data_IF_957963344790
#
_entry.id   IF_957963344790
#
_cell.length_a   1.000
_cell.length_b   1.000
_cell.length_c   1.000
_cell.angle_alpha   90.00
_cell.angle_beta   90.00
_cell.angle_gamma   90.00
#
_symmetry.space_group_name_H-M   'P 1'
#
loop_
_entity.id
_entity.type
_entity.pdbx_description
1 polymer ?
#
# COMPACT_ATOMS: atom_id res chain seq x y z
N UNK A 1 -26.26 -2.86 -10.75
CA UNK A 1 -25.28 -2.13 -9.82
C UNK A 1 -23.66 -2.38 -9.96
N UNK A 2 -23.13 -0.90 -10.40
CA UNK A 2 -21.60 -1.09 -10.26
C UNK A 2 -21.24 -1.46 -8.92
N UNK A 3 -20.73 -2.11 -9.12
CA UNK A 3 -20.06 -2.92 -7.84
C UNK A 3 -18.70 -1.80 -7.78
N UNK A 4 -18.74 -1.26 -6.24
CA UNK A 4 -17.28 -0.64 -5.87
C UNK A 4 -16.26 -1.30 -5.95
N UNK A 5 -15.15 -1.29 -6.95
CA UNK A 5 -14.15 -1.77 -6.81
C UNK A 5 -13.13 -0.66 -5.96
N UNK A 6 -12.54 -0.93 -4.74
CA UNK A 6 -11.88 -1.12 -3.75
C UNK A 6 -10.38 -1.66 -3.89
N UNK A 7 -8.78 -0.72 -3.80
CA UNK A 7 -7.58 -1.84 -4.35
C UNK A 7 -7.53 -3.40 -4.26
N UNK A 8 -7.32 -3.75 -5.36
CA UNK A 8 -7.19 -5.25 -5.08
C UNK A 8 -5.71 -4.92 -5.74
N UNK A 9 -4.95 -4.83 -4.55
CA UNK A 9 -3.26 -5.52 -4.69
C UNK A 9 -3.14 -7.05 -4.51
N UNK A 10 -2.69 -7.59 -5.44
CA UNK A 10 -2.28 -8.86 -5.52
C UNK A 10 -0.72 -8.81 -5.22
N UNK A 11 -0.05 -8.32 -3.93
CA UNK A 11 1.19 -9.00 -4.06
C UNK A 11 1.48 -10.21 -3.98
N UNK A 12 2.20 -10.61 -5.53
CA UNK A 12 2.48 -12.28 -5.89
C UNK A 12 4.16 -12.36 -6.11
N UNK A 13 4.50 -13.18 -5.00
CA UNK A 13 5.67 -13.61 -5.33
C UNK A 13 5.63 -14.42 -6.11
N UNK A 14 6.17 -14.31 -7.53
CA UNK A 14 6.19 -14.94 -8.76
C UNK A 14 7.13 -15.85 -8.44
N UNK A 15 7.39 -17.20 -7.86
CA UNK A 15 8.69 -17.73 -7.27
C UNK A 15 10.03 -17.40 -8.45
N UNK A 16 11.14 -16.81 -7.54
CA UNK A 16 12.03 -16.59 -7.66
C UNK A 16 12.96 -17.82 -7.72
N UNK A 17 13.71 -18.59 -8.93
CA UNK A 17 14.45 -19.37 -8.95
C UNK A 17 15.69 -19.52 -7.43
N UNK A 18 15.27 -20.55 -6.86
CA UNK A 18 16.93 -20.64 -5.80
C UNK A 18 17.76 -19.59 -5.81
N UNK A 19 18.36 -18.77 -5.57
CA UNK A 19 19.29 -17.66 -6.42
C UNK A 19 19.13 -16.47 -7.06
N UNK A 20 17.52 -15.87 -7.31
CA UNK A 20 16.77 -14.89 -7.46
C UNK A 20 16.45 -14.22 -7.01
N UNK A 21 16.58 -12.90 -6.06
CA UNK A 21 15.29 -12.30 -5.37
C UNK A 21 14.55 -11.53 -6.30
N UNK A 22 13.60 -11.67 -6.64
CA UNK A 22 12.82 -10.88 -7.70
C UNK A 22 11.67 -10.97 -6.89
N UNK A 23 11.24 -9.37 -6.55
CA UNK A 23 9.61 -9.00 -6.70
C UNK A 23 8.65 -7.99 -7.84
N UNK A 24 7.72 -9.02 -7.89
CA UNK A 24 7.00 -8.51 -8.62
C UNK A 24 5.29 -7.70 -7.31
N UNK A 25 5.17 -6.70 -8.00
CA UNK A 25 3.47 -5.96 -7.29
C UNK A 25 2.56 -5.63 -8.59
N UNK A 26 1.81 -5.90 -8.15
CA UNK A 26 0.27 -5.62 -9.14
C UNK A 26 -0.20 -5.02 -8.25
N UNK A 27 -0.79 -4.11 -8.80
CA UNK A 27 -1.95 -3.11 -8.04
C UNK A 27 -2.75 -3.16 -8.82
N UNK A 28 -4.07 -3.11 -8.43
CA UNK A 28 -5.32 -2.64 -8.55
C UNK A 28 -6.07 -1.34 -7.46
N UNK A 29 -6.05 -0.72 -8.10
CA UNK A 29 -6.23 0.64 -7.39
C UNK A 29 -7.52 1.32 -7.88
N UNK A 30 -8.59 2.03 -6.83
CA UNK A 30 -9.39 2.64 -7.22
C UNK A 30 -8.83 4.36 -8.07
N UNK A 31 -8.86 4.26 -9.20
CA UNK A 31 -8.82 5.22 -9.87
C UNK A 31 -9.74 6.67 -10.38
N UNK A 32 -10.83 6.42 -9.63
CA UNK A 32 -11.78 7.68 -9.82
C UNK A 32 -11.91 8.13 -8.22
N UNK A 33 -11.38 9.34 -7.99
CA UNK A 33 -11.25 10.08 -6.70
C UNK A 33 -12.77 10.17 -6.52
N UNK A 34 -13.88 10.24 -7.28
CA UNK A 34 -15.21 10.89 -7.51
C UNK A 34 -15.83 9.40 -8.00
N UNK A 35 -17.40 9.04 -6.96
CA UNK A 35 -17.85 8.23 -7.52
C UNK A 35 -19.42 9.14 -7.85
N UNK A 36 -19.63 8.77 -9.22
CA UNK A 36 -20.60 9.77 -10.02
C UNK A 36 -20.56 11.28 -9.55
N UNK A 37 -19.63 11.62 -9.22
CA UNK A 37 -19.50 13.24 -9.35
C UNK A 37 -19.29 13.84 -7.71
N UNK A 38 -19.56 12.92 -6.82
CA UNK A 38 -19.31 13.17 -5.20
C UNK A 38 -17.96 12.18 -4.99
N UNK A 39 -17.14 13.13 -3.62
CA UNK A 39 -16.18 13.03 -2.92
C UNK A 39 -16.11 11.40 -2.64
N UNK A 40 -15.46 10.34 -2.38
CA UNK A 40 -15.23 9.19 -2.19
C UNK A 40 -15.43 9.31 -0.48
N UNK A 41 -15.94 9.10 0.19
CA UNK A 41 -16.00 9.47 1.65
C UNK A 41 -15.23 8.39 2.56
N UNK A 42 -14.04 8.31 2.50
CA UNK A 42 -13.22 7.59 2.85
C UNK A 42 -13.56 7.85 4.74
N UNK A 43 -14.07 6.42 5.58
CA UNK A 43 -14.19 6.34 6.60
C UNK A 43 -13.14 6.81 7.88
N UNK A 44 -12.95 7.59 8.99
CA UNK A 44 -11.74 7.84 9.98
C UNK A 44 -11.47 6.45 10.76
N UNK A 45 -10.14 6.63 10.48
CA UNK A 45 -9.45 5.10 11.05
C UNK A 45 -8.00 5.18 10.92
N UNK A 46 -6.81 4.30 10.89
CA UNK A 46 -5.74 4.10 10.56
C UNK A 46 -5.18 2.80 9.78
N UNK A 47 -5.14 3.71 8.82
CA UNK A 47 -4.45 2.60 7.54
C UNK A 47 -4.11 3.82 6.46
N UNK A 48 -3.47 3.09 5.54
CA UNK A 48 -2.62 3.89 4.31
C UNK A 48 -3.01 3.01 2.71
N UNK A 49 -3.21 3.97 2.15
CA UNK A 49 -3.72 3.35 0.20
C UNK A 49 -2.58 4.37 -0.49
N UNK A 50 -2.11 3.95 -1.68
CA UNK A 50 -1.56 4.61 -2.66
C UNK A 50 -2.21 5.84 -3.07
N UNK A 51 -1.14 6.67 -3.16
CA UNK A 51 -1.62 8.04 -3.69
C UNK A 51 -1.84 7.30 -5.25
N UNK A 52 -2.90 8.30 -5.89
CA UNK A 52 -2.92 8.28 -7.14
C UNK A 52 -3.65 9.76 -7.78
N UNK A 53 -3.43 9.83 -9.40
CA UNK A 53 -3.77 11.25 -9.18
C UNK A 53 -3.10 12.72 -8.81
N UNK A 54 -2.08 12.58 -8.52
CA UNK A 54 -1.67 13.93 -7.36
C UNK A 54 -2.37 13.90 -6.59
N UNK A 55 -3.56 13.94 -5.88
CA UNK A 55 -3.77 14.22 -4.29
C UNK A 55 -4.29 13.04 -3.73
N UNK A 56 -4.29 13.30 -2.49
CA UNK A 56 -5.13 12.17 -1.45
C UNK A 56 -6.53 12.83 -1.14
N UNK A 57 -6.87 11.80 -0.83
CA UNK A 57 -8.55 12.20 -0.34
C UNK A 57 -8.19 12.78 0.82
N UNK A 58 -10.01 13.27 1.18
CA UNK A 58 -10.06 14.53 2.13
C UNK A 58 -9.38 13.53 4.02
N UNK A 59 -8.96 14.39 4.69
CA UNK A 59 -8.53 13.76 5.74
C UNK A 59 -7.18 12.42 5.51
N UNK A 60 -6.89 12.61 4.65
CA UNK A 60 -5.25 11.75 4.56
C UNK A 60 -4.41 12.57 4.23
N UNK A 61 -3.26 12.13 5.04
CA UNK A 61 -1.57 13.15 5.13
C UNK A 61 -1.19 12.45 3.83
N UNK A 62 -0.33 13.10 3.17
CA UNK A 62 0.43 12.31 2.00
C UNK A 62 2.22 11.95 2.81
N UNK A 63 2.57 11.08 2.07
CA UNK A 63 3.66 10.54 2.47
C UNK A 63 4.58 9.83 1.17
N UNK A 64 5.46 9.59 0.97
CA UNK A 64 6.23 8.65 0.43
C UNK A 64 7.00 7.98 0.71
N UNK A 65 7.91 7.07 0.32
CA UNK A 65 8.93 6.01 0.92
C UNK A 65 9.95 5.88 -0.80
N UNK A 66 11.14 6.03 -0.42
CA UNK A 66 12.06 5.97 -1.52
C UNK A 66 13.01 4.64 -1.10
N UNK A 67 13.01 3.93 -1.90
CA UNK A 67 14.10 2.64 -2.09
C UNK A 67 15.18 2.93 -3.50
N UNK A 68 16.18 2.82 -2.53
CA UNK A 68 17.50 3.16 -3.24
C UNK A 68 18.27 1.55 -4.10
N UNK A 69 17.48 1.81 -4.70
CA UNK A 69 17.56 0.09 -6.09
C UNK A 69 19.05 0.47 -6.38
N UNK A 70 19.53 -0.91 -6.62
CA UNK A 70 20.66 -1.35 -7.51
C UNK A 70 21.26 -0.50 -8.66
N UNK A 71 22.53 0.59 -8.41
CA UNK A 71 22.86 1.30 -9.32
C UNK A 71 23.55 0.99 -10.44
N UNK A 72 24.31 -0.43 -10.28
CA UNK A 72 25.03 -1.08 -11.57
C UNK A 72 24.62 -2.25 -12.08
N UNK A 73 23.22 -2.69 -11.78
CA UNK A 73 22.45 -3.44 -12.38
C UNK A 73 21.06 -3.57 -12.20
N UNK A 74 20.52 -2.50 -11.95
CA UNK A 74 19.19 -2.24 -12.02
C UNK A 74 18.11 -2.99 -13.51
N UNK A 75 17.05 -3.52 -12.82
CA UNK A 75 16.49 -4.23 -13.94
C UNK A 75 14.90 -3.85 -13.19
N UNK A 76 15.31 -3.26 -12.78
CA UNK A 76 12.97 -2.35 -12.42
C UNK A 76 12.48 -2.31 -13.68
N UNK A 77 11.54 -3.06 -13.86
CA UNK A 77 10.48 -2.50 -14.59
C UNK A 77 9.31 -2.09 -13.93
N UNK A 78 8.59 -1.43 -15.01
CA UNK A 78 7.19 -1.10 -14.72
C UNK A 78 6.37 -1.34 -16.18
N UNK A 79 5.15 -1.18 -15.78
CA UNK A 79 3.93 -1.31 -16.55
C UNK A 79 2.64 -0.64 -15.68
N UNK A 80 1.59 -0.60 -16.89
CA UNK A 80 0.29 -0.08 -16.95
C UNK A 80 0.02 1.16 -16.08
N UNK A 81 -1.07 1.08 -15.23
CA UNK A 81 -1.16 2.52 -13.87
C UNK A 81 -0.68 2.14 -13.10
N UNK A 82 0.12 3.28 -12.07
CA UNK A 82 1.10 2.94 -11.33
C UNK A 82 0.51 3.91 -10.06
N UNK A 83 1.03 4.12 -8.85
CA UNK A 83 0.88 4.60 -7.71
C UNK A 83 1.34 6.03 -8.42
N UNK A 84 1.08 7.12 -7.75
CA UNK A 84 1.92 8.20 -7.61
C UNK A 84 3.26 8.01 -7.15
N UNK A 85 4.47 8.39 -7.84
CA UNK A 85 5.77 8.29 -7.49
C UNK A 85 6.54 8.53 -8.21
N UNK A 86 8.09 8.17 -8.28
CA UNK A 86 9.35 7.99 -9.10
C UNK A 86 9.73 6.48 -9.57
N UNK A 87 9.58 6.08 -10.95
CA UNK A 87 10.01 5.06 -11.39
C UNK A 87 11.41 4.66 -12.14
N UNK A 88 12.61 5.27 -11.95
CA UNK A 88 13.34 5.83 -13.03
C UNK A 88 14.63 5.05 -12.14
N UNK A 89 15.57 5.45 -11.78
CA UNK A 89 17.09 4.81 -11.12
C UNK A 89 16.78 4.15 -9.78
N UNK A 90 16.21 5.26 -9.00
CA UNK A 90 15.43 5.02 -8.01
C UNK A 90 13.92 4.66 -7.71
N UNK A 91 13.42 4.14 -6.71
CA UNK A 91 11.81 3.62 -6.72
C UNK A 91 11.48 4.83 -5.95
N UNK A 92 10.42 5.51 -5.74
CA UNK A 92 9.47 6.21 -4.82
C UNK A 92 8.22 5.79 -5.38
N UNK A 93 7.40 5.67 -3.91
CA UNK A 93 5.96 5.57 -4.09
C UNK A 93 5.44 6.35 -2.87
N UNK A 94 4.22 7.20 -3.61
CA UNK A 94 3.52 8.03 -2.65
C UNK A 94 2.56 7.19 -2.16
N UNK A 95 2.44 7.74 -0.63
CA UNK A 95 0.96 7.19 -0.17
C UNK A 95 0.02 8.28 0.79
N UNK A 96 -0.76 8.05 0.93
CA UNK A 96 -2.12 8.54 1.72
C UNK A 96 -2.53 7.67 2.88
N UNK A 97 -2.52 8.20 3.96
CA UNK A 97 -2.34 7.77 5.71
C UNK A 97 -3.46 8.52 5.95
N UNK A 98 -4.31 8.06 6.99
CA UNK A 98 -4.87 8.79 8.37
C UNK A 98 -4.78 7.97 9.16
N UNK A 99 -4.92 9.02 10.70
CA UNK A 99 -5.12 8.66 12.13
C UNK A 99 -5.96 8.79 12.34
N UNK A 100 -7.04 9.49 11.83
CA UNK A 100 -7.92 10.33 12.36
C UNK A 100 -9.02 9.19 13.15
N UNK A 101 -8.73 8.15 13.35
CA UNK A 101 -9.75 7.24 13.95
C UNK A 101 -8.61 5.82 14.93
N UNK A 102 -9.51 4.49 15.27
CA UNK A 102 -8.67 3.72 16.24
C UNK A 102 -8.38 2.65 15.05
N UNK A 103 -7.29 1.86 14.79
CA UNK A 103 -7.54 0.43 14.22
C UNK A 103 -8.51 -0.44 14.65
N UNK A 104 -9.04 -0.31 15.55
CA UNK A 104 -9.79 -1.18 16.65
C UNK A 104 -11.38 -1.01 16.51
N UNK A 105 -11.85 0.10 16.04
CA UNK A 105 -13.26 0.87 15.58
C UNK A 105 -13.32 -0.18 14.52
N UNK A 106 -14.35 -0.90 13.80
CA UNK A 106 -15.08 -1.43 12.80
C UNK A 106 -15.26 0.37 11.59
N UNK A 107 -14.64 0.01 10.61
CA UNK A 107 -14.79 0.72 9.48
C UNK A 107 -16.14 0.12 8.27
N UNK A 108 -16.77 1.29 7.81
CA UNK A 108 -17.33 0.34 6.80
C UNK A 108 -16.63 0.99 5.03
N UNK A 109 -16.28 -0.25 4.31
CA UNK A 109 -15.91 -0.36 3.41
C UNK A 109 -16.44 -0.77 2.44
N UNK A 110 -16.60 -0.93 0.88
CA UNK A 110 -16.90 -1.78 0.22
C UNK A 110 -16.80 -3.45 0.80
N UNK A 111 -17.82 -4.22 1.19
CA UNK A 111 -17.66 -5.69 1.37
C UNK A 111 -17.96 -6.55 0.27
N UNK A 112 -18.16 -6.23 -0.93
CA UNK A 112 -18.79 -7.05 -1.96
C UNK A 112 -17.06 -7.87 -2.52
N UNK A 113 -16.28 -7.49 -2.70
CA UNK A 113 -15.11 -7.91 -3.17
C UNK A 113 -13.81 -7.52 -2.42
N UNK A 114 -13.06 -8.98 -2.69
CA UNK A 114 -12.04 -8.74 -1.17
C UNK A 114 -10.99 -7.25 -1.87
N UNK A 115 -9.95 -6.88 -0.93
CA UNK A 115 -9.47 -5.54 -1.26
C UNK A 115 -8.62 -5.43 -0.39
N UNK A 116 -7.58 -4.65 -0.22
CA UNK A 116 -6.39 -4.49 0.58
C UNK A 116 -5.95 -2.98 0.50
N UNK A 117 -6.19 -2.69 2.11
CA UNK A 117 -5.04 -1.57 2.57
C UNK A 117 -3.43 -2.17 3.11
N UNK A 118 -2.53 -0.53 3.15
CA UNK A 118 -1.56 -0.61 3.43
C UNK A 118 -1.93 -0.91 5.08
N UNK A 119 -0.87 -1.26 6.02
CA UNK A 119 -1.27 -1.02 7.48
C UNK A 119 -0.61 -0.06 7.85
N UNK A 120 -1.17 0.95 8.94
CA UNK A 120 -0.97 2.09 9.85
C UNK A 120 -0.52 2.07 11.35
N UNK A 121 -1.02 0.91 11.47
CA UNK A 121 -0.81 0.44 12.85
C UNK A 121 0.09 -0.59 13.06
N UNK A 122 1.02 -0.40 14.26
CA UNK A 122 1.94 -1.31 14.68
C UNK A 122 1.68 -2.98 15.06
N UNK A 123 0.47 -2.78 15.18
CA UNK A 123 -0.24 -3.76 16.18
C UNK A 123 -0.65 -4.80 15.25
N UNK A 124 -1.98 -4.50 14.54
CA UNK A 124 -2.86 -4.71 13.82
C UNK A 124 -3.26 -3.88 12.87
N UNK A 125 -3.86 -4.85 11.37
CA UNK A 125 -4.95 -4.17 10.88
C UNK A 125 -6.10 -3.07 11.20
N UNK A 126 -6.09 -2.69 10.15
CA UNK A 126 -8.21 -1.68 10.47
C UNK A 126 -8.63 -2.38 10.41
N UNK A 127 -9.45 -2.93 11.44
CA UNK A 127 -11.05 -3.45 11.07
C UNK A 127 -11.97 -3.13 10.84
N UNK A 128 -12.59 -3.87 9.61
CA UNK A 128 -13.33 -3.66 8.62
C UNK A 128 -15.05 -4.45 9.36
N UNK A 129 -15.80 -3.82 9.15
CA UNK A 129 -17.47 -3.99 9.48
C UNK A 129 -17.73 -5.40 8.24
N UNK A 130 -17.41 -6.69 8.80
CA UNK A 130 -17.59 -7.50 7.72
C UNK A 130 -17.06 -8.47 6.36
N UNK A 131 -16.08 -8.04 7.14
CA UNK A 131 -14.48 -8.92 6.66
C UNK A 131 -13.50 -9.21 7.74
N UNK A 132 -13.36 -10.46 7.00
CA UNK A 132 -11.82 -10.93 7.87
C UNK A 132 -10.47 -10.19 6.72
N UNK A 133 -9.21 -9.63 8.02
CA UNK A 133 -8.21 -10.14 7.51
C UNK A 133 -7.14 -10.85 7.87
N UNK A 134 -6.20 -10.42 6.76
CA UNK A 134 -5.07 -11.52 6.57
C UNK A 134 -3.64 -10.55 5.91
N UNK A 135 -2.58 -10.79 6.81
CA UNK A 135 -1.46 -9.70 7.38
C UNK A 135 -0.45 -10.33 6.29
N UNK A 136 0.42 -9.69 5.57
CA UNK A 136 1.15 -9.97 4.72
C UNK A 136 2.68 -9.24 5.05
N UNK A 137 3.81 -9.40 5.34
CA UNK A 137 4.54 -8.19 4.35
C UNK A 137 5.70 -8.65 3.53
N UNK A 138 6.26 -7.24 2.85
CA UNK A 138 7.48 -7.64 2.25
C UNK A 138 8.03 -6.54 2.94
N UNK A 139 9.57 -7.02 2.52
CA UNK A 139 10.84 -6.52 2.78
C UNK A 139 11.97 -6.26 1.45
N UNK A 140 12.41 -5.38 0.99
CA UNK A 140 13.05 -5.22 0.19
C UNK A 140 14.58 -4.96 0.44
N UNK A 141 15.24 -5.35 0.10
CA UNK A 141 16.93 -5.63 0.10
C UNK A 141 17.49 -3.81 -0.54
N UNK A 142 18.04 -2.92 0.15
CA UNK A 142 18.26 -1.71 -0.82
C UNK A 142 19.60 -1.72 -0.74
N UNK A 143 20.17 -0.74 -1.47
CA UNK A 143 21.84 -0.69 -1.94
C UNK A 143 22.40 -1.00 -0.32
N UNK A 144 23.65 -2.00 -0.55
CA UNK A 144 24.45 -2.25 0.73
C UNK A 144 25.61 -1.08 1.08
N UNK A 145 25.85 -0.62 0.04
CA UNK A 145 26.75 0.33 0.18
C UNK A 145 27.08 1.81 0.56
N UNK A 146 25.60 2.15 0.66
CA UNK A 146 24.54 3.69 1.27
C UNK A 146 23.40 3.20 2.03
N UNK A 147 23.45 3.27 3.21
CA UNK A 147 22.01 4.05 3.54
C UNK A 147 21.26 4.82 2.85
N UNK A 148 20.78 4.35 1.46
CA UNK A 148 19.57 5.35 0.86
C UNK A 148 18.55 5.47 0.64
N UNK A 149 17.49 4.39 1.39
CA UNK A 149 16.20 4.56 1.72
C UNK A 149 16.13 5.46 2.52
N UNK A 150 14.90 6.23 2.23
CA UNK A 150 14.35 7.63 2.95
C UNK A 150 12.78 7.21 2.77
N UNK A 151 12.43 8.04 3.93
CA UNK A 151 10.73 8.73 4.01
C UNK A 151 10.00 10.16 4.51
N UNK A 152 8.99 10.12 3.96
CA UNK A 152 9.00 11.45 4.92
C UNK A 152 7.32 11.69 4.49
N UNK A 153 7.04 12.81 5.15
CA UNK A 153 5.03 12.94 5.61
C UNK A 153 5.02 11.33 6.42
N UNK A 154 3.50 11.08 5.86
CA UNK A 154 2.64 10.72 6.52
C UNK A 154 2.71 8.91 5.63
N UNK A 155 3.61 7.48 5.99
CA UNK A 155 4.08 6.70 4.94
C UNK A 155 3.05 5.31 6.39
N UNK A 156 3.09 4.26 5.51
CA UNK A 156 2.71 2.94 6.08
C UNK A 156 3.42 2.23 6.59
N UNK A 157 3.33 1.69 7.73
CA UNK A 157 4.12 0.55 9.08
C UNK A 157 4.70 -0.47 7.88
N UNK A 158 5.83 -0.79 8.36
CA UNK A 158 6.86 -0.58 8.97
C UNK A 158 7.79 1.12 8.03
N UNK A 159 7.61 1.28 6.67
CA UNK A 159 8.30 1.89 6.28
C UNK A 159 9.85 1.85 5.81
N UNK A 160 10.38 2.30 5.82
CA UNK A 160 12.30 2.82 6.63
C UNK A 160 12.62 1.81 7.76
N UNK A 161 12.86 1.07 7.71
CA UNK A 161 13.69 0.31 8.62
C UNK A 161 15.02 0.89 9.40
N UNK A 162 15.61 0.13 10.69
CA UNK A 162 16.67 1.20 11.55
C UNK A 162 17.95 0.13 10.75
N UNK A 163 17.94 -0.39 9.37
CA UNK A 163 18.83 -1.13 8.63
C UNK A 163 18.91 -0.69 7.38
N UNK A 164 18.01 -0.21 7.21
CA UNK A 164 17.80 0.78 5.89
C UNK A 164 17.12 0.19 5.05
N UNK A 165 16.56 -1.13 5.00
CA UNK A 165 15.44 -1.76 4.37
C UNK A 165 14.55 -1.50 4.44
N UNK A 166 13.44 -1.49 2.85
CA UNK A 166 11.97 -0.59 3.18
C UNK A 166 11.52 -2.03 3.57
N UNK A 167 10.28 -1.95 4.36
CA UNK A 167 9.33 -3.30 4.93
C UNK A 167 8.18 -2.48 4.96
N UNK A 168 7.35 -2.97 3.95
CA UNK A 168 5.49 -3.07 4.66
C UNK A 168 5.10 -4.04 4.74
N UNK A 169 3.82 -3.54 5.20
CA UNK A 169 2.13 -4.66 5.85
C UNK A 169 1.63 -4.24 4.83
N UNK A 170 0.58 -5.58 4.64
CA UNK A 170 -0.25 -5.63 4.15
C UNK A 170 -1.60 -6.12 4.56
N UNK A 171 -2.47 -5.50 4.21
CA UNK A 171 -3.91 -5.96 4.94
C UNK A 171 -4.64 -6.20 4.04
N UNK A 172 -4.98 -7.65 3.76
CA UNK A 172 -6.17 -8.19 2.67
C UNK A 172 -7.25 -8.66 3.24
N UNK A 173 -8.18 -8.05 3.12
CA UNK A 173 -9.76 -8.01 3.50
C UNK A 173 -10.45 -9.08 2.49
N UNK A 174 -11.34 -9.96 3.06
CA UNK A 174 -12.13 -10.68 2.67
C UNK A 174 -13.19 -10.78 3.08
N UNK A 175 -14.08 -11.16 2.32
CA UNK A 175 -15.81 -11.13 2.91
C UNK A 175 -16.11 -12.24 4.42
N UNK A 176 -16.15 -11.68 4.87
CA UNK A 176 -16.01 -12.71 6.43
C UNK A 176 -17.48 -13.64 5.98
N UNK A 177 -17.11 -14.60 6.24
CA UNK A 177 -18.12 -16.14 5.88
C UNK A 177 -19.66 -16.02 6.98
N UNK A 178 -20.43 -15.98 5.89
CA UNK A 178 -21.44 -15.55 7.11
C UNK A 178 -21.73 -16.89 8.20
N UNK A 179 -21.72 -16.76 9.26
CA UNK A 179 -21.55 -18.03 10.41
C UNK A 179 -23.13 -18.14 10.42
#
# INVERSE_FOLDING_TARGET
MPGNKMSLAYPSMVGGNPGKSVMTQSFCMKSDVTDDGDPVTWPAGEYCIYRYKGSCPKDFDVGFIQWDDENTNNKNSRSGELPDGFYGTNTQIEFCCRTDGKWSDDVTLPTAEPFLLLQKNPTDCQRVAGMDASQTWFQWDTEDETRGASSAGSVPYNGVTKDGEVKLHYCTYFPSKRR
#
